data_IF_721654689777
#
_entry.id   IF_721654689777
#
_cell.length_a   1.000
_cell.length_b   1.000
_cell.length_c   1.000
_cell.angle_alpha   90.00
_cell.angle_beta   90.00
_cell.angle_gamma   90.00
#
_symmetry.space_group_name_H-M   'P 1'
#
loop_
_entity.id
_entity.type
_entity.pdbx_description
1 polymer ?
#
# COMPACT_ATOMS: atom_id res chain seq x y z
N UNK A 1 -0.54 -6.81 18.47
CA UNK A 1 -0.74 -6.78 17.34
C UNK A 1 0.98 -7.83 17.02
N UNK A 2 1.15 -8.76 16.69
CA UNK A 2 2.63 -9.14 15.98
C UNK A 2 2.60 -8.48 14.79
N UNK A 3 3.86 -7.97 14.66
CA UNK A 3 3.83 -7.84 12.93
C UNK A 3 5.13 -8.48 12.50
N UNK A 4 4.96 -9.79 12.18
CA UNK A 4 6.27 -10.97 11.66
C UNK A 4 6.46 -10.81 10.70
N UNK A 5 5.70 -10.17 9.98
CA UNK A 5 6.04 -10.05 8.27
C UNK A 5 6.28 -8.56 7.92
N UNK A 6 7.60 -8.41 8.21
CA UNK A 6 8.09 -7.07 8.06
C UNK A 6 8.82 -7.10 6.62
N UNK A 7 8.12 -6.69 5.35
CA UNK A 7 7.92 -7.23 4.35
C UNK A 7 9.10 -5.31 3.71
N UNK A 8 8.76 -4.56 3.99
CA UNK A 8 9.91 -3.24 3.62
C UNK A 8 10.75 -2.98 5.41
N UNK A 9 11.39 -3.15 5.61
CA UNK A 9 12.53 -2.72 6.60
C UNK A 9 12.60 -1.37 6.49
N UNK A 10 13.47 -0.69 8.24
CA UNK A 10 13.08 0.86 7.92
C UNK A 10 14.59 1.07 7.37
N UNK A 11 15.38 0.22 7.08
CA UNK A 11 16.71 0.30 6.40
C UNK A 11 16.32 0.25 4.65
N UNK A 12 15.08 -0.14 4.05
CA UNK A 12 14.86 -0.01 2.76
C UNK A 12 14.20 1.38 2.83
N UNK A 13 13.81 1.32 3.09
CA UNK A 13 13.09 3.19 3.11
C UNK A 13 13.90 4.24 2.63
N UNK A 14 13.41 4.90 1.42
CA UNK A 14 14.65 6.02 0.93
C UNK A 14 14.85 6.91 1.95
N UNK A 15 15.83 7.64 2.00
CA UNK A 15 16.16 8.83 2.77
C UNK A 15 15.60 10.31 1.97
N UNK A 16 14.69 10.66 2.95
CA UNK A 16 14.08 11.89 1.79
C UNK A 16 14.91 13.08 2.59
N UNK A 17 14.51 13.98 2.17
CA UNK A 17 15.48 15.61 1.91
C UNK A 17 15.55 16.29 3.25
N UNK A 18 14.25 15.79 4.22
CA UNK A 18 13.97 16.34 5.54
C UNK A 18 13.78 15.43 6.27
N UNK A 19 13.65 15.47 7.56
CA UNK A 19 13.33 14.52 8.74
C UNK A 19 12.06 14.19 8.91
N UNK A 20 11.03 15.60 8.78
CA UNK A 20 9.63 15.31 8.67
C UNK A 20 9.34 14.53 7.76
N UNK A 21 9.87 14.34 6.34
CA UNK A 21 8.87 13.55 5.31
C UNK A 21 10.11 12.62 5.07
N UNK A 22 11.00 12.46 6.27
CA UNK A 22 11.59 10.74 6.47
C UNK A 22 10.67 10.11 7.35
N UNK A 23 9.95 10.69 8.25
CA UNK A 23 8.91 10.28 9.31
C UNK A 23 8.27 9.76 8.40
N UNK A 24 7.74 10.20 7.18
CA UNK A 24 6.10 10.39 6.89
C UNK A 24 6.46 8.81 5.73
N UNK A 25 7.35 8.30 5.16
CA UNK A 25 8.21 7.33 4.28
C UNK A 25 7.96 6.17 5.25
N UNK A 26 8.59 6.50 6.82
CA UNK A 26 8.81 5.19 7.35
C UNK A 26 7.44 5.03 7.75
N UNK A 27 6.56 5.87 8.15
CA UNK A 27 5.01 5.74 8.75
C UNK A 27 4.19 4.74 7.56
N UNK A 28 4.54 5.08 6.39
CA UNK A 28 3.79 4.67 5.35
C UNK A 28 4.01 2.94 5.30
N UNK A 29 5.73 3.23 5.23
CA UNK A 29 6.29 1.66 5.22
C UNK A 29 5.42 0.84 6.07
N UNK A 30 5.46 1.29 7.42
CA UNK A 30 5.22 0.35 8.77
C UNK A 30 3.55 0.27 8.61
N UNK A 31 2.84 1.04 7.85
CA UNK A 31 1.25 0.27 7.16
C UNK A 31 1.25 -0.52 6.51
N UNK A 32 1.60 -0.46 5.57
CA UNK A 32 1.76 -1.54 4.54
C UNK A 32 2.61 -2.65 5.25
N UNK A 33 3.39 -2.88 5.79
CA UNK A 33 3.84 -4.05 6.60
C UNK A 33 2.60 -4.47 7.67
N UNK A 34 1.96 -3.58 8.39
CA UNK A 34 0.57 -4.35 8.41
C UNK A 34 -0.35 -4.66 7.50
N UNK A 35 -0.77 -4.11 6.65
CA UNK A 35 -1.69 -4.90 6.01
C UNK A 35 -1.24 -5.86 5.46
N UNK A 36 0.10 -6.20 5.02
CA UNK A 36 1.24 -7.30 4.30
C UNK A 36 0.90 -8.54 5.76
N UNK A 37 0.96 -8.38 7.25
CA UNK A 37 1.06 -9.34 8.02
C UNK A 37 -0.30 -9.75 7.56
N UNK A 38 -1.44 -8.84 7.91
CA UNK A 38 -2.99 -9.22 7.85
C UNK A 38 -3.00 -9.67 6.93
N UNK A 39 -2.92 -9.73 5.18
CA UNK A 39 -2.94 -10.45 4.61
C UNK A 39 -2.70 -11.61 4.58
N UNK A 40 -1.46 -11.99 4.50
CA UNK A 40 -0.61 -13.32 4.97
C UNK A 40 -1.15 -14.04 5.99
N UNK A 41 -2.35 -14.10 6.83
CA UNK A 41 -3.21 -14.39 7.79
C UNK A 41 -4.18 -15.03 7.54
N UNK A 42 -4.66 -14.32 6.32
CA UNK A 42 -5.78 -14.99 5.68
C UNK A 42 -5.78 -16.32 4.73
N UNK A 43 -6.45 -17.16 5.09
CA UNK A 43 -7.18 -18.15 4.06
C UNK A 43 -7.41 -17.86 3.11
N UNK A 44 -7.36 -18.82 1.71
CA UNK A 44 -8.59 -18.37 0.91
C UNK A 44 -9.97 -18.77 1.05
N UNK A 45 -9.86 -19.81 2.02
CA UNK A 45 -11.53 -19.26 2.31
C UNK A 45 -12.38 -18.02 3.27
N UNK A 46 -11.13 -18.00 3.94
CA UNK A 46 -11.33 -16.48 4.27
C UNK A 46 -11.48 -14.90 3.35
N UNK A 47 -11.37 -15.09 1.97
CA UNK A 47 -11.60 -14.45 1.25
C UNK A 47 -12.78 -14.09 0.75
N UNK A 48 -13.80 -15.08 1.01
CA UNK A 48 -15.23 -14.93 0.76
C UNK A 48 -16.07 -14.56 2.03
N UNK A 49 -15.49 -14.39 2.92
CA UNK A 49 -15.92 -14.24 4.18
C UNK A 49 -16.62 -12.85 3.86
N UNK A 50 -18.17 -12.83 5.17
CA UNK A 50 -18.85 -11.41 5.10
C UNK A 50 -19.36 -11.31 6.98
N UNK A 51 -19.07 -10.31 7.30
CA UNK A 51 -19.30 -10.46 8.65
C UNK A 51 -20.78 -9.88 8.88
N UNK A 52 -21.22 -9.57 8.03
CA UNK A 52 -22.97 -9.16 7.88
C UNK A 52 -22.73 -9.33 6.48
N UNK A 53 -24.67 -10.16 6.47
CA UNK A 53 -25.02 -9.97 4.48
C UNK A 53 -25.55 -8.84 3.73
N UNK A 54 -25.25 -7.82 4.60
CA UNK A 54 -24.79 -6.38 3.70
C UNK A 54 -23.51 -5.66 3.69
N UNK A 55 -22.52 -6.50 3.84
CA UNK A 55 -20.90 -5.78 4.18
C UNK A 55 -20.39 -6.39 2.88
N UNK A 56 -19.39 -6.05 2.65
CA UNK A 56 -18.21 -6.29 1.51
C UNK A 56 -17.72 -7.89 1.85
N UNK A 57 -17.06 -8.86 1.01
CA UNK A 57 -16.18 -10.10 1.50
C UNK A 57 -14.96 -9.27 1.71
N UNK A 58 -14.01 -9.91 2.52
CA UNK A 58 -12.61 -9.86 2.39
C UNK A 58 -11.71 -9.44 1.34
N UNK A 59 -12.08 -9.89 0.01
CA UNK A 59 -11.67 -10.15 -0.69
C UNK A 59 -12.11 -8.43 -1.79
N UNK A 60 -13.06 -8.08 -1.43
CA UNK A 60 -13.50 -6.93 -1.73
C UNK A 60 -12.83 -6.07 -1.06
N UNK A 61 -12.69 -5.86 0.06
CA UNK A 61 -11.95 -4.61 0.74
C UNK A 61 -10.34 -5.05 0.44
N UNK A 62 -10.05 -5.82 0.58
CA UNK A 62 -8.62 -6.35 -0.09
C UNK A 62 -8.52 -5.41 -1.55
N UNK A 63 -9.21 -5.43 -2.40
CA UNK A 63 -9.08 -5.46 -4.04
C UNK A 63 -9.23 -3.71 -3.72
N UNK A 64 -10.51 -3.36 -3.24
CA UNK A 64 -10.76 -1.69 -2.63
C UNK A 64 -9.61 -0.98 -2.14
N UNK A 65 -8.46 -1.91 -1.62
CA UNK A 65 -7.76 -0.97 -0.87
C UNK A 65 -6.62 -0.87 -1.63
N UNK A 66 -6.13 -1.65 -2.41
CA UNK A 66 -5.74 -1.74 -3.54
C UNK A 66 -5.50 -0.90 -4.34
N UNK A 67 -6.72 -0.48 -5.37
CA UNK A 67 -7.29 0.38 -6.23
C UNK A 67 -7.82 2.07 -5.80
N UNK A 68 -7.84 1.64 -4.47
CA UNK A 68 -7.79 3.21 -3.45
C UNK A 68 -7.09 4.07 -3.13
N UNK A 69 -5.44 3.46 -2.68
CA UNK A 69 -4.32 3.37 -2.59
C UNK A 69 -3.46 4.05 -4.42
N UNK A 70 -3.85 2.92 -5.26
CA UNK A 70 -3.52 3.56 -6.85
C UNK A 70 -4.24 5.23 -6.78
N UNK A 71 -5.44 5.37 -6.74
CA UNK A 71 -6.21 6.36 -7.13
C UNK A 71 -5.75 7.59 -6.45
N UNK A 72 -5.43 7.45 -4.76
CA UNK A 72 -4.83 8.49 -4.03
C UNK A 72 -3.49 9.15 -4.69
N UNK A 73 -2.67 7.88 -4.93
CA UNK A 73 -0.88 8.48 -5.18
C UNK A 73 -1.11 8.74 -6.43
N UNK A 74 -1.86 7.98 -7.21
CA UNK A 74 -1.91 8.44 -8.96
C UNK A 74 -3.00 10.13 -9.30
N UNK A 75 -4.37 9.82 -8.50
CA UNK A 75 -5.10 11.05 -8.86
C UNK A 75 -4.70 12.04 -8.32
N UNK A 76 -4.47 12.32 -6.63
CA UNK A 76 -4.74 13.45 -6.19
C UNK A 76 -3.21 13.66 -6.14
N UNK A 77 -2.24 12.65 -6.02
CA UNK A 77 -0.49 13.26 -5.60
C UNK A 77 0.12 13.42 -6.73
N UNK A 78 0.00 12.77 -8.16
CA UNK A 78 0.26 12.87 -9.22
C UNK A 78 1.35 12.02 -9.46
N UNK A 79 1.83 10.47 -8.76
CA UNK A 79 2.67 9.51 -8.86
C UNK A 79 2.70 8.87 -9.88
N UNK A 80 3.28 8.52 -10.62
CA UNK A 80 3.22 7.37 -11.98
C UNK A 80 2.99 6.23 -11.49
N UNK A 81 1.49 6.35 -11.53
CA UNK A 81 1.03 4.67 -10.89
C UNK A 81 0.80 4.04 -12.19
N UNK A 82 0.28 2.45 -12.06
CA UNK A 82 0.61 1.34 -13.22
C UNK A 82 -1.57 2.24 -13.51
N UNK A 83 -1.80 1.75 -14.95
CA UNK A 83 -3.13 1.83 -14.94
C UNK A 83 -4.28 1.14 -13.84
N UNK A 84 -5.76 1.70 -13.82
CA UNK A 84 -6.40 0.38 -12.69
C UNK A 84 -6.67 -0.60 -13.18
N UNK A 85 -6.51 -0.82 -14.75
CA UNK A 85 -6.90 -2.38 -15.19
C UNK A 85 -5.50 -3.07 -14.41
N UNK A 86 -4.73 -2.63 -14.30
CA UNK A 86 -3.38 -3.56 -13.96
C UNK A 86 -3.03 -3.44 -12.72
N UNK A 87 -3.62 -2.96 -11.81
CA UNK A 87 -3.32 -2.78 -10.33
C UNK A 87 -3.27 -4.20 -9.75
N UNK A 88 -4.41 -4.70 -10.07
CA UNK A 88 -4.71 -6.43 -9.14
C UNK A 88 -3.72 -7.22 -9.78
N UNK A 89 -3.18 -8.11 -8.69
CA UNK A 89 -2.66 -9.16 -9.42
C UNK A 89 -3.16 -11.12 -10.08
N UNK A 90 -2.78 -10.92 -11.14
CA UNK A 90 -3.44 -12.33 -11.85
C UNK A 90 -4.15 -13.11 -10.78
N UNK A 91 -3.06 -13.55 -10.06
CA UNK A 91 -3.62 -14.52 -9.28
C UNK A 91 -4.19 -13.78 -7.74
N UNK A 92 -5.44 -14.33 -7.56
CA UNK A 92 -6.22 -14.01 -6.31
C UNK A 92 -6.27 -14.10 -5.12
N UNK A 93 -4.78 -14.79 -4.96
CA UNK A 93 -4.63 -15.69 -3.50
C UNK A 93 -4.20 -14.55 -2.05
N UNK A 94 -4.68 -14.50 -0.96
CA UNK A 94 -4.19 -13.93 0.44
C UNK A 94 -2.73 -13.24 -0.16
N UNK A 95 -1.69 -14.29 -0.75
CA UNK A 95 -0.29 -13.76 -0.20
C UNK A 95 0.30 -13.49 -1.92
N UNK A 96 -0.56 -13.28 -2.78
CA UNK A 96 -0.37 -12.37 -4.26
C UNK A 96 -0.84 -11.14 -3.60
N UNK A 97 -2.23 -11.19 -3.38
CA UNK A 97 -2.38 -10.11 -2.92
C UNK A 97 -1.65 -8.98 -1.92
N UNK A 98 -0.49 -9.87 -1.44
CA UNK A 98 -0.23 -8.73 0.25
C UNK A 98 1.33 -8.46 -1.26
N UNK A 99 1.83 -9.51 -1.69
CA UNK A 99 3.15 -9.62 -2.58
C UNK A 99 2.78 -7.90 -3.57
N UNK A 100 1.40 -7.90 -4.20
CA UNK A 100 1.59 -6.53 -5.23
C UNK A 100 1.07 -5.38 -4.28
N UNK A 101 0.31 -5.62 -3.38
CA UNK A 101 0.53 -4.15 -2.26
C UNK A 101 2.27 -3.78 -1.94
N UNK A 102 2.87 -4.89 -1.42
CA UNK A 102 4.48 -4.34 -1.17
C UNK A 102 5.15 -3.89 -2.42
N UNK A 103 4.73 -4.69 -3.56
CA UNK A 103 5.40 -4.31 -5.07
C UNK A 103 5.44 -2.60 -5.32
N UNK A 104 4.12 -2.34 -5.28
CA UNK A 104 3.10 -0.75 -5.57
C UNK A 104 3.95 -0.06 -4.59
N UNK A 105 3.47 -0.42 -3.29
CA UNK A 105 4.30 0.23 -2.30
C UNK A 105 5.98 0.70 -2.69
N UNK A 106 6.85 -0.42 -3.09
CA UNK A 106 8.33 -0.17 -3.03
C UNK A 106 8.22 1.17 -4.22
N UNK A 107 7.62 1.14 -4.78
CA UNK A 107 7.56 1.90 -6.20
C UNK A 107 7.54 2.96 -5.57
N UNK A 108 6.30 3.68 -5.07
CA UNK A 108 5.86 5.03 -3.94
C UNK A 108 6.55 5.70 -3.39
N UNK A 109 7.36 4.49 -2.77
CA UNK A 109 8.25 5.01 -1.49
C UNK A 109 9.65 5.63 -2.67
N UNK A 110 9.96 4.96 -3.32
CA UNK A 110 10.66 5.36 -3.98
C UNK A 110 10.98 7.08 -4.89
N UNK A 111 9.80 6.87 -5.16
CA UNK A 111 9.14 8.48 -6.16
C UNK A 111 9.23 9.11 -4.79
N UNK A 112 8.51 8.88 -4.09
CA UNK A 112 8.22 9.88 -2.62
C UNK A 112 10.02 10.32 -2.20
N UNK A 113 10.72 9.41 -1.79
CA UNK A 113 12.25 9.55 -1.46
C UNK A 113 12.88 10.41 -1.97
N UNK A 114 12.70 10.86 -3.44
CA UNK A 114 13.34 11.80 -4.43
C UNK A 114 12.45 12.65 -4.25
N UNK A 115 11.15 13.05 -3.97
CA UNK A 115 10.94 14.60 -3.76
C UNK A 115 11.02 15.72 -2.73
N UNK A 116 11.62 16.97 -3.33
CA UNK A 116 12.07 18.08 -2.86
C UNK A 116 11.14 18.43 -1.99
N UNK A 117 11.26 19.40 -0.97
CA UNK A 117 10.34 20.27 0.10
C UNK A 117 8.77 21.07 -0.62
N UNK A 118 9.51 21.54 -2.18
CA UNK A 118 8.70 22.38 -2.43
C UNK A 118 7.47 21.33 -2.79
N UNK A 119 8.19 20.01 -3.55
CA UNK A 119 7.06 19.19 -3.86
C UNK A 119 6.07 18.27 -2.54
N UNK A 120 6.53 18.56 -1.63
CA UNK A 120 5.73 18.14 -0.31
C UNK A 120 5.02 19.20 0.35
N UNK A 121 5.32 20.24 -0.12
CA UNK A 121 4.45 21.10 0.06
C UNK A 121 3.60 22.11 -0.54
N UNK A 122 3.32 21.39 -1.81
CA UNK A 122 2.36 22.08 -2.77
C UNK A 122 1.09 21.11 -2.38
N UNK A 123 0.41 22.97 -2.89
CA UNK A 123 -1.61 22.78 -2.70
C UNK A 123 -1.54 21.74 -3.39
N UNK A 124 -2.42 20.75 -2.91
CA UNK A 124 -3.17 20.47 -4.37
C UNK A 124 -4.48 20.85 -4.28
N UNK A 125 -5.09 21.07 -6.21
CA UNK A 125 -6.63 21.51 -6.18
C UNK A 125 -7.43 20.56 -6.14
#
# INVERSE_FOLDING_TARGET
MNYEDIAIKDADAPLATTRIFQHLLRTYASEVNKLNSIWHGFTEDDLSFKPHPRSSTVREIIEHELLSERRFFGEFLGLPEVPANEVLPQSRTPDAYAARMVELSRERLHFLGKQGEDWWLAVVP
#
